data_IF_749650779513
#
_entry.id   IF_749650779513
#
_cell.length_a   1.000
_cell.length_b   1.000
_cell.length_c   1.000
_cell.angle_alpha   90.00
_cell.angle_beta   90.00
_cell.angle_gamma   90.00
#
_symmetry.space_group_name_H-M   'P 1'
#
loop_
_entity.id
_entity.type
_entity.pdbx_description
1 polymer ?
#
# COMPACT_ATOMS: atom_id res chain seq x y z
N UNK A 1 -2.87 11.92 -1.99
CA UNK A 1 -1.75 12.86 -2.36
C UNK A 1 -1.15 11.65 -1.54
N UNK A 2 0.65 11.71 -1.51
CA UNK A 2 1.78 11.56 -0.66
C UNK A 2 2.59 12.32 -0.62
N UNK A 3 3.12 12.56 0.79
CA UNK A 3 3.88 13.54 1.40
C UNK A 3 5.54 13.28 2.06
N UNK A 4 6.12 13.47 1.52
CA UNK A 4 7.81 13.13 1.97
C UNK A 4 8.21 14.22 2.65
N UNK A 5 8.83 14.22 3.74
CA UNK A 5 10.04 15.48 4.36
C UNK A 5 11.38 15.03 4.50
N UNK A 6 11.90 16.00 3.41
CA UNK A 6 12.89 16.98 4.12
C UNK A 6 13.35 17.75 3.32
N UNK A 7 12.85 17.79 1.90
CA UNK A 7 13.56 19.06 0.45
C UNK A 7 11.71 18.85 0.29
N UNK A 8 11.07 20.16 -0.42
CA UNK A 8 9.94 20.62 -0.19
C UNK A 8 9.15 19.45 -1.70
N UNK A 9 8.48 18.51 -0.71
CA UNK A 9 8.15 17.40 -1.23
C UNK A 9 7.95 17.11 -2.58
N UNK A 10 8.12 16.33 -3.53
CA UNK A 10 7.34 15.83 -4.51
C UNK A 10 6.08 15.95 -4.36
N UNK A 11 5.07 15.76 -5.12
CA UNK A 11 3.72 15.49 -5.08
C UNK A 11 3.58 14.57 -5.81
N UNK A 12 2.53 13.43 -5.17
CA UNK A 12 2.41 12.10 -5.86
C UNK A 12 1.10 11.91 -6.39
N UNK A 13 0.92 11.83 -7.01
CA UNK A 13 -0.81 11.19 -7.61
C UNK A 13 -1.28 9.65 -7.15
N UNK A 14 -2.26 9.52 -6.55
CA UNK A 14 -2.64 8.07 -6.51
C UNK A 14 -4.04 7.31 -6.34
N UNK A 15 -4.25 7.02 -7.25
CA UNK A 15 -5.32 6.08 -7.43
C UNK A 15 -5.94 5.35 -6.01
N UNK A 16 -6.68 5.85 -5.23
CA UNK A 16 -6.95 4.67 -4.29
C UNK A 16 -7.89 3.40 -4.81
N UNK A 17 -7.61 2.55 -4.02
CA UNK A 17 -8.52 1.84 -4.14
C UNK A 17 -10.28 1.69 -3.44
N UNK A 18 -11.42 1.31 -3.66
CA UNK A 18 -11.94 1.29 -3.39
C UNK A 18 -12.80 0.37 -2.55
N UNK A 19 -12.07 -0.16 -2.12
CA UNK A 19 -12.14 -1.39 -0.73
C UNK A 19 -10.97 -1.35 0.71
N UNK A 20 -11.63 -1.62 1.46
CA UNK A 20 -10.98 -1.31 2.69
C UNK A 20 -11.87 -0.04 3.41
N UNK A 21 -11.49 0.13 4.62
CA UNK A 21 -12.03 1.60 5.18
C UNK A 21 -11.84 3.07 4.85
N UNK A 22 -12.03 3.54 3.40
CA UNK A 22 -11.53 4.59 3.01
C UNK A 22 -11.56 5.68 3.60
N UNK A 23 -10.48 6.14 4.28
CA UNK A 23 -10.38 7.57 5.62
C UNK A 23 -10.58 8.55 4.73
N UNK A 24 -12.30 8.89 4.03
CA UNK A 24 -12.64 10.05 3.86
C UNK A 24 -12.18 11.01 4.35
N UNK A 25 -11.43 12.46 4.35
CA UNK A 25 -11.53 13.23 4.92
C UNK A 25 -10.03 13.09 5.79
N UNK A 26 -9.49 12.24 6.03
CA UNK A 26 -8.28 11.81 6.49
C UNK A 26 -7.32 11.77 6.52
N UNK A 27 -6.05 12.48 7.03
CA UNK A 27 -4.99 12.61 6.96
C UNK A 27 -4.25 11.17 7.66
N UNK A 28 -2.99 10.17 6.68
CA UNK A 28 -2.45 8.95 7.96
C UNK A 28 -0.88 9.40 7.19
N UNK A 29 -0.19 9.58 8.49
CA UNK A 29 1.10 9.63 7.79
C UNK A 29 1.83 8.57 8.91
N UNK A 30 3.31 8.04 7.78
CA UNK A 30 3.69 6.94 8.79
C UNK A 30 5.10 6.48 7.76
N UNK A 31 5.71 5.61 8.30
CA UNK A 31 7.14 5.01 7.90
C UNK A 31 7.11 4.68 6.74
N UNK A 32 7.14 4.77 5.50
CA UNK A 32 6.98 3.98 4.63
C UNK A 32 7.80 2.59 4.62
N UNK A 33 7.26 1.83 4.61
CA UNK A 33 8.39 0.12 4.11
C UNK A 33 8.53 -0.46 3.52
N UNK A 34 8.81 -0.59 2.23
CA UNK A 34 9.63 -1.96 1.31
C UNK A 34 10.18 -2.60 1.59
N UNK A 35 9.29 -4.39 1.66
CA UNK A 35 10.16 -5.73 2.22
C UNK A 35 10.61 -6.16 0.77
N UNK A 36 11.90 -5.95 0.80
CA UNK A 36 13.04 -6.80 -0.42
C UNK A 36 13.94 -7.19 -0.01
N UNK A 37 14.31 -7.98 -0.91
CA UNK A 37 15.95 -8.77 -0.30
C UNK A 37 17.10 -7.68 -0.94
N UNK A 38 17.14 -6.81 -1.07
CA UNK A 38 17.99 -5.80 -1.18
C UNK A 38 17.70 -4.82 0.30
N UNK A 39 18.83 -5.24 0.51
CA UNK A 39 18.95 -4.93 2.00
C UNK A 39 19.21 -3.68 2.08
N UNK A 40 19.62 -1.93 0.98
CA UNK A 40 19.73 -0.80 1.42
C UNK A 40 18.11 -0.34 0.82
N UNK A 41 17.74 -0.83 1.07
CA UNK A 41 16.03 -0.33 1.40
C UNK A 41 15.66 -0.14 2.80
N UNK A 42 16.36 -1.03 4.07
CA UNK A 42 16.14 -0.88 5.20
C UNK A 42 15.57 -1.62 5.81
N UNK A 43 14.48 -2.35 4.98
CA UNK A 43 13.52 -3.62 5.37
C UNK A 43 13.78 -4.89 4.56
N UNK A 44 14.87 -5.38 5.04
CA UNK A 44 15.06 -6.80 4.27
C UNK A 44 14.21 -8.00 4.81
N UNK A 45 13.58 -8.46 3.44
CA UNK A 45 12.55 -9.46 3.49
C UNK A 45 12.89 -10.45 2.50
N UNK A 46 13.30 -12.03 2.65
CA UNK A 46 13.14 -12.64 1.27
C UNK A 46 12.42 -13.77 1.85
N UNK A 47 11.81 -13.63 0.32
CA UNK A 47 10.71 -14.59 -0.42
C UNK A 47 11.22 -15.76 -0.58
N UNK A 48 10.81 -17.07 -0.76
CA UNK A 48 10.95 -18.33 -1.12
C UNK A 48 10.12 -19.32 -1.48
N UNK A 49 8.91 -19.69 -2.44
CA UNK A 49 8.96 -18.53 -3.78
C UNK A 49 8.59 -17.35 -3.37
N UNK A 50 8.97 -16.06 -4.28
CA UNK A 50 8.85 -14.95 -4.00
C UNK A 50 7.35 -14.38 -4.17
N UNK A 51 6.76 -15.37 -3.79
CA UNK A 51 5.08 -14.82 -3.44
C UNK A 51 4.63 -13.71 -2.51
N UNK A 52 5.48 -13.72 -1.45
CA UNK A 52 5.30 -13.34 -0.31
C UNK A 52 6.22 -11.45 -0.60
N UNK A 53 7.18 -11.14 -1.53
CA UNK A 53 7.34 -10.16 -1.56
C UNK A 53 6.39 -9.25 -2.58
N UNK A 54 5.72 -10.20 -3.08
CA UNK A 54 4.65 -9.05 -3.39
C UNK A 54 2.98 -9.19 -2.80
N UNK A 55 3.63 -9.77 -1.35
CA UNK A 55 1.88 -9.58 -0.92
C UNK A 55 0.87 -10.46 -1.08
N UNK A 56 1.39 -11.73 -2.25
CA UNK A 56 0.63 -12.46 -2.13
C UNK A 56 0.37 -14.09 -1.38
N UNK A 57 1.43 -13.86 -0.42
CA UNK A 57 1.77 -14.94 0.76
C UNK A 57 1.64 -13.96 1.82
N UNK A 58 1.29 -14.33 3.02
CA UNK A 58 1.73 -13.88 4.79
C UNK A 58 3.43 -13.19 4.42
N UNK A 59 3.87 -12.19 5.23
CA UNK A 59 4.77 -11.95 5.03
C UNK A 59 5.87 -12.34 6.37
N UNK A 60 4.85 -13.26 7.35
CA UNK A 60 5.61 -14.46 8.01
C UNK A 60 6.25 -15.37 7.57
N UNK A 61 6.07 -16.10 6.05
CA UNK A 61 7.12 -16.69 5.59
C UNK A 61 8.15 -16.25 4.62
N UNK A 62 8.42 -14.90 4.91
CA UNK A 62 9.67 -14.44 4.75
C UNK A 62 11.00 -14.44 6.10
N UNK A 63 12.02 -14.25 5.35
CA UNK A 63 13.68 -14.79 5.97
C UNK A 63 14.26 -13.21 5.78
N UNK A 64 14.28 -12.42 7.41
CA UNK A 64 13.58 -13.21 8.76
C UNK A 64 11.85 -12.37 8.32
N UNK A 65 11.16 -13.33 9.37
CA UNK A 65 9.98 -13.12 9.30
C UNK A 65 9.49 -11.41 9.39
N UNK A 66 8.76 -10.73 8.57
CA UNK A 66 8.27 -9.08 8.45
C UNK A 66 7.10 -9.58 9.89
N UNK A 67 7.82 -8.53 10.47
CA UNK A 67 6.47 -7.88 11.64
C UNK A 67 6.65 -6.38 11.99
N UNK A 68 5.69 -5.69 11.23
CA UNK A 68 5.66 -4.10 11.67
C UNK A 68 4.71 -4.33 12.80
N UNK A 69 5.38 -3.86 14.35
CA UNK A 69 5.34 -3.89 15.88
C UNK A 69 4.39 -2.93 15.93
N UNK A 70 3.19 -2.74 16.44
CA UNK A 70 2.38 -1.65 16.83
C UNK A 70 2.60 -0.94 17.63
N UNK A 71 2.82 0.19 18.03
CA UNK A 71 3.55 1.23 18.94
C UNK A 71 3.19 2.50 18.79
N UNK A 72 2.39 2.74 20.47
CA UNK A 72 1.67 4.27 20.30
C UNK A 72 2.77 5.41 19.15
N UNK A 73 2.11 5.96 18.33
CA UNK A 73 2.73 6.81 17.76
C UNK A 73 3.10 6.49 16.23
N UNK A 74 3.73 5.34 16.06
CA UNK A 74 4.05 4.20 14.70
C UNK A 74 2.70 4.10 14.16
N UNK A 75 3.15 4.36 12.61
CA UNK A 75 2.49 4.27 11.68
C UNK A 75 3.44 3.78 10.74
N UNK A 76 3.01 2.86 9.61
CA UNK A 76 3.52 1.82 8.81
C UNK A 76 2.83 1.94 7.79
N UNK A 77 3.40 2.32 6.46
CA UNK A 77 2.71 2.61 4.82
C UNK A 77 3.82 1.54 4.28
N UNK A 78 2.72 0.32 3.66
CA UNK A 78 3.38 -0.49 3.17
C UNK A 78 3.73 -0.21 1.91
N UNK A 79 5.07 -0.20 1.03
CA UNK A 79 5.10 0.10 -0.35
C UNK A 79 5.27 -1.67 -1.07
N UNK A 80 4.59 -1.84 -2.39
CA UNK A 80 4.62 -3.47 -2.81
C UNK A 80 4.41 -2.82 -4.56
N UNK A 81 5.47 -4.10 -4.80
CA UNK A 81 5.30 -4.27 -6.77
C UNK A 81 3.46 -4.72 -7.10
N UNK A 82 3.20 -4.32 -7.45
CA UNK A 82 1.79 -4.41 -8.51
C UNK A 82 2.21 -6.56 -8.63
N UNK A 83 3.67 -6.87 -9.41
CA UNK A 83 3.55 -8.16 -9.32
C UNK A 83 4.58 -8.09 -10.87
N UNK A 84 5.69 -8.99 -11.01
CA UNK A 84 6.21 -9.82 -12.63
C UNK A 84 5.18 -9.80 -12.95
N UNK A 85 4.95 -9.55 -14.50
CA UNK A 85 4.63 -10.37 -15.35
C UNK A 85 4.48 -11.72 -15.39
N UNK A 86 3.58 -12.93 -16.15
CA UNK A 86 4.00 -13.90 -16.14
C UNK A 86 5.36 -14.09 -17.20
N UNK A 87 6.10 -15.31 -16.47
CA UNK A 87 7.62 -15.54 -16.90
C UNK A 87 8.82 -14.57 -16.32
N UNK A 88 8.52 -13.48 -15.75
CA UNK A 88 9.72 -13.01 -15.24
C UNK A 88 10.37 -13.32 -13.71
N UNK A 89 10.18 -13.74 -12.69
CA UNK A 89 10.09 -14.61 -11.56
C UNK A 89 9.79 -15.67 -11.26
N UNK A 90 9.87 -16.60 -10.38
CA UNK A 90 9.55 -17.77 -9.92
C UNK A 90 8.15 -17.51 -8.87
N UNK A 91 7.16 -16.73 -9.64
CA UNK A 91 5.74 -16.61 -8.67
C UNK A 91 5.50 -17.52 -9.85
N UNK A 92 4.17 -18.50 -9.01
CA UNK A 92 3.44 -19.58 -9.33
C UNK A 92 2.48 -18.62 -9.98
N UNK A 93 2.36 -17.58 -9.50
CA UNK A 93 0.86 -17.16 -9.93
C UNK A 93 0.49 -15.29 -9.88
N UNK A 94 0.00 -14.66 -10.83
CA UNK A 94 -0.45 -13.22 -10.19
C UNK A 94 -1.63 -13.15 -9.17
N UNK A 95 -1.48 -12.37 -7.91
CA UNK A 95 -2.58 -12.29 -6.84
C UNK A 95 -3.69 -10.76 -7.14
N UNK A 96 -4.26 -10.95 -6.49
CA UNK A 96 -5.28 -9.47 -6.62
C UNK A 96 -4.98 -8.29 -5.54
N UNK A 97 -5.13 -7.73 -5.72
CA UNK A 97 -4.81 -6.40 -4.57
C UNK A 97 -5.75 -6.26 -3.18
N UNK A 98 -6.66 -7.19 -3.42
CA UNK A 98 -7.13 -7.54 -1.90
C UNK A 98 -6.42 -9.01 -0.95
N UNK A 99 -5.49 -9.52 -1.56
CA UNK A 99 -4.01 -9.99 -1.21
C UNK A 99 -3.41 -9.80 -0.47
N UNK A 100 -2.78 -8.76 -1.63
CA UNK A 100 -1.74 -7.84 -0.82
C UNK A 100 -2.25 -6.66 -0.08
N UNK A 101 -3.46 -6.02 0.04
CA UNK A 101 -3.48 -5.60 1.59
C UNK A 101 -3.92 -6.44 2.71
N UNK A 102 -4.98 -7.49 2.61
CA UNK A 102 -4.37 -8.38 3.92
C UNK A 102 -3.32 -8.63 4.54
N UNK A 103 -2.73 -9.39 3.52
CA UNK A 103 -1.59 -9.42 4.47
C UNK A 103 -0.33 -8.72 4.18
N UNK A 104 -0.48 -7.12 3.87
CA UNK A 104 -0.16 -6.07 4.43
C UNK A 104 -0.27 -5.78 5.71
N UNK A 105 -2.31 -5.69 6.08
CA UNK A 105 -2.44 -5.75 7.08
C UNK A 105 -2.14 -6.79 8.41
N UNK A 106 -2.02 -8.23 8.11
CA UNK A 106 -1.31 -9.31 8.95
C UNK A 106 0.13 -8.93 8.93
N UNK A 107 0.81 -8.50 8.41
CA UNK A 107 2.04 -7.83 9.02
C UNK A 107 2.17 -6.73 9.55
N UNK A 108 1.30 -6.28 9.79
CA UNK A 108 1.01 -5.09 11.07
C UNK A 108 1.09 -3.50 10.40
N UNK A 109 1.01 -3.10 8.83
CA UNK A 109 0.89 -2.65 8.26
C UNK A 109 -0.59 -1.36 8.76
N UNK A 110 -0.61 -0.23 8.06
CA UNK A 110 -1.61 0.64 8.45
C UNK A 110 -2.35 1.40 7.20
N UNK A 111 -1.37 1.33 6.22
CA UNK A 111 -1.96 1.38 4.66
C UNK A 111 -1.15 0.09 3.72
N UNK A 112 -1.55 0.25 2.36
CA UNK A 112 -0.64 -0.31 1.80
C UNK A 112 -0.43 0.76 0.35
N UNK A 113 0.86 1.12 -0.34
CA UNK A 113 0.71 1.17 -1.48
C UNK A 113 1.27 0.00 -3.11
N UNK A 114 0.40 0.51 -3.82
CA UNK A 114 0.92 -0.63 -4.88
C UNK A 114 1.55 0.10 -5.77
N UNK A 115 2.68 -0.40 -6.42
CA UNK A 115 3.34 0.19 -7.21
C UNK A 115 2.87 -0.52 -8.58
N UNK A 116 2.68 0.56 -9.99
CA UNK A 116 2.38 -0.08 -11.14
C UNK A 116 3.20 -0.88 -12.06
N UNK A 117 3.60 -1.79 -12.73
CA UNK A 117 4.12 -2.48 -13.95
C UNK A 117 4.11 -1.72 -14.99
N UNK A 118 3.35 -0.84 -15.31
CA UNK A 118 3.33 -0.06 -16.83
C UNK A 118 2.89 1.56 -16.66
N UNK A 119 3.43 1.62 -17.80
CA UNK A 119 3.27 3.61 -18.07
C UNK A 119 1.48 3.45 -18.06
N UNK A 120 0.29 4.40 -17.93
CA UNK A 120 -0.91 4.13 -17.99
C UNK A 120 -1.89 4.15 -17.08
N UNK A 121 -3.29 4.29 -17.14
CA UNK A 121 -4.10 4.24 -16.54
C UNK A 121 -4.03 3.39 -15.47
N UNK A 122 -4.11 4.04 -14.30
CA UNK A 122 -4.08 3.24 -12.48
C UNK A 122 -5.60 2.42 -12.90
N UNK A 123 -5.67 1.19 -13.01
CA UNK A 123 -6.82 0.20 -13.44
C UNK A 123 -6.85 -0.02 -11.93
N UNK A 124 -8.39 0.73 -11.51
CA UNK A 124 -8.92 -0.21 -10.34
C UNK A 124 -9.09 -1.31 -10.04
N UNK A 125 -8.43 -1.31 -8.39
CA UNK A 125 -8.88 -3.35 -8.60
C UNK A 125 -9.51 -4.05 -8.95
N UNK A 126 -9.33 -5.48 -9.39
CA UNK A 126 -10.90 -5.97 -9.73
C UNK A 126 -10.83 -6.49 -8.35
N UNK A 127 -12.01 -6.89 -7.48
CA UNK A 127 -12.12 -7.97 -6.44
C UNK A 127 -12.65 -9.26 -7.23
N UNK A 128 -11.96 -10.11 -6.55
CA UNK A 128 -12.87 -11.95 -7.18
C UNK A 128 -14.00 -11.78 -6.50
N UNK A 129 -15.00 -12.53 -7.30
CA UNK A 129 -16.64 -12.83 -6.69
C UNK A 129 -16.17 -13.80 -5.85
N UNK A 130 -15.90 -13.87 -4.75
CA UNK A 130 -16.07 -15.66 -4.27
C UNK A 130 -15.91 -15.20 -2.55
N UNK A 131 -16.48 -16.37 -1.58
CA UNK A 131 -16.78 -15.96 -0.64
C UNK A 131 -15.09 -15.89 -0.03
N UNK A 132 -14.48 -16.11 0.18
CA UNK A 132 -12.89 -15.98 0.67
C UNK A 132 -12.52 -14.29 0.51
N UNK A 133 -12.76 -13.62 -0.76
CA UNK A 133 -12.64 -12.52 -0.89
C UNK A 133 -13.51 -11.55 -0.57
N UNK A 134 -14.76 -11.93 -0.08
CA UNK A 134 -15.91 -11.02 0.25
C UNK A 134 -15.30 -11.22 2.32
N UNK A 135 -15.04 -12.34 2.94
CA UNK A 135 -14.56 -12.28 4.17
C UNK A 135 -13.41 -11.29 4.32
N UNK A 136 -12.49 -11.63 3.07
CA UNK A 136 -11.81 -10.65 3.94
C UNK A 136 -11.71 -9.01 3.74
N UNK A 137 -12.78 -8.52 2.51
CA UNK A 137 -13.68 -7.42 2.11
C UNK A 137 -13.93 -6.87 3.74
N UNK A 138 -14.67 -7.60 4.35
CA UNK A 138 -14.99 -7.00 5.69
C UNK A 138 -14.11 -7.24 7.04
N UNK A 139 -12.68 -7.72 6.73
CA UNK A 139 -12.28 -7.77 7.93
C UNK A 139 -10.85 -6.33 7.36
N UNK A 140 -10.87 -6.26 6.57
CA UNK A 140 -9.64 -5.32 5.85
C UNK A 140 -10.16 -3.50 6.27
N UNK A 141 -9.13 -3.36 7.63
CA UNK A 141 -9.11 -1.83 7.89
C UNK A 141 -8.15 -1.21 7.28
N UNK A 142 -7.28 -1.41 6.80
CA UNK A 142 -6.03 -0.37 6.12
C UNK A 142 -6.71 -0.32 5.05
N UNK A 143 -5.92 1.38 4.51
CA UNK A 143 -6.50 1.55 3.16
C UNK A 143 -5.65 1.04 1.97
N UNK A 144 -6.06 1.01 0.81
CA UNK A 144 -4.96 0.99 -0.23
C UNK A 144 -5.21 1.76 -1.48
N UNK A 145 -3.86 1.84 -2.01
CA UNK A 145 -3.59 2.70 -3.31
C UNK A 145 -2.74 2.19 -4.56
N UNK A 146 -3.16 2.48 -5.65
CA UNK A 146 -2.45 2.40 -6.40
C UNK A 146 -1.69 3.60 -7.10
N UNK A 147 -0.05 3.32 -7.18
CA UNK A 147 0.87 4.72 -7.69
C UNK A 147 1.22 4.29 -9.33
N UNK A 148 1.80 5.24 -9.49
CA UNK A 148 2.15 4.96 -10.97
C UNK A 148 3.98 4.62 -10.66
N UNK A 149 4.16 3.83 -11.71
CA UNK A 149 5.44 3.54 -12.03
C UNK A 149 6.77 4.44 -11.52
N UNK A 150 6.22 5.29 -11.93
CA UNK A 150 7.65 6.65 -11.65
C UNK A 150 7.32 7.10 -10.25
N UNK A 151 6.27 7.70 -9.49
CA UNK A 151 6.09 7.81 -8.16
C UNK A 151 6.65 6.38 -7.61
N UNK A 152 6.88 5.58 -7.60
CA UNK A 152 7.18 3.98 -6.97
C UNK A 152 8.40 4.14 -6.88
N UNK A 153 9.40 4.51 -8.24
CA UNK A 153 10.41 4.63 -8.66
C UNK A 153 11.25 5.87 -7.79
N UNK A 154 10.78 6.74 -7.77
CA UNK A 154 10.94 8.29 -6.85
C UNK A 154 10.46 7.84 -4.86
N UNK A 155 9.76 6.84 -4.81
CA UNK A 155 10.03 6.25 -3.38
C UNK A 155 11.37 5.07 -2.71
N UNK A 156 11.12 4.75 -3.52
CA UNK A 156 11.92 3.40 -3.76
C UNK A 156 13.61 4.02 -3.76
N UNK A 157 13.50 5.24 -4.61
CA UNK A 157 15.31 6.18 -4.83
C UNK A 157 15.55 6.54 -3.81
N UNK A 158 14.00 7.27 -2.58
CA UNK A 158 14.26 7.76 -1.29
C UNK A 158 15.20 6.86 -0.80
N UNK A 159 14.25 5.99 -0.13
CA UNK A 159 14.40 4.64 0.38
C UNK A 159 15.62 4.66 0.53
N UNK A 160 16.19 4.17 -0.61
CA UNK A 160 18.08 3.81 -0.64
C UNK A 160 18.86 4.77 0.27
N UNK A 161 18.50 5.90 0.25
CA UNK A 161 19.03 7.02 0.98
C UNK A 161 19.01 6.91 2.43
N UNK A 162 17.62 6.54 2.62
CA UNK A 162 17.65 6.32 4.26
C UNK A 162 15.53 6.27 4.61
N UNK A 163 15.66 6.85 5.42
CA UNK A 163 14.24 6.24 6.33
C UNK A 163 12.92 7.79 5.65
N UNK A 164 12.23 6.98 4.98
CA UNK A 164 11.27 7.82 4.55
C UNK A 164 9.55 7.95 5.19
N UNK A 165 9.55 8.71 5.41
CA UNK A 165 7.76 9.09 6.06
C UNK A 165 6.86 9.42 5.05
N UNK A 166 6.07 8.69 4.60
CA UNK A 166 4.57 9.39 3.76
C UNK A 166 3.69 9.57 4.48
N UNK A 167 2.92 10.61 3.39
CA UNK A 167 1.39 11.49 4.22
C UNK A 167 0.42 10.89 3.31
N UNK A 168 -0.41 9.82 3.65
CA UNK A 168 -1.56 10.06 2.85
C UNK A 168 -2.89 11.04 3.07
N UNK A 169 -3.21 12.08 2.03
CA UNK A 169 -3.86 12.81 2.32
C UNK A 169 -5.45 12.40 1.33
N UNK A 170 -6.07 12.09 1.92
CA UNK A 170 -7.46 12.20 1.43
C UNK A 170 -8.43 12.89 1.89
N UNK A 171 -8.60 13.90 2.01
CA UNK A 171 -9.20 15.39 2.70
C UNK A 171 -10.35 15.75 1.18
N UNK A 172 -9.31 15.61 0.14
CA UNK A 172 -10.06 16.06 -1.20
C UNK A 172 -11.38 15.56 -1.50
N UNK A 173 -11.52 14.19 -1.13
CA UNK A 173 -11.76 12.83 -2.00
C UNK A 173 -13.95 12.45 -1.11
N UNK A 174 -13.61 13.26 -0.17
CA UNK A 174 -15.53 13.44 0.66
C UNK A 174 -16.29 13.20 -0.61
N UNK A 175 -16.91 12.10 -0.82
CA UNK A 175 -18.02 12.35 -1.60
C UNK A 175 -19.15 13.25 -1.30
N UNK A 176 -19.63 13.87 -2.61
CA UNK A 176 -20.67 15.42 -3.02
C UNK A 176 -21.78 15.25 -1.87
N UNK A 177 -21.98 13.69 -1.80
CA UNK A 177 -23.16 13.27 -0.71
C UNK A 177 -22.47 13.46 1.14
N UNK A 178 -21.40 13.70 1.09
CA UNK A 178 -21.08 13.93 2.51
C UNK A 178 -20.55 15.87 2.63
N UNK A 179 -20.72 16.67 1.74
CA UNK A 179 -20.18 17.25 1.40
C UNK A 179 -21.76 18.74 1.95
N UNK A 180 -22.70 17.95 1.87
CA UNK A 180 -23.98 18.55 1.77
C UNK A 180 -25.07 18.53 3.42
N UNK A 181 -24.25 17.63 4.12
CA UNK A 181 -24.97 17.38 5.56
C UNK A 181 -24.52 19.04 6.72
N UNK A 182 -23.59 19.42 6.40
CA UNK A 182 -22.71 20.65 7.49
C UNK A 182 -23.44 21.97 7.09
N UNK A 183 -24.95 22.47 6.47
CA UNK A 183 -25.16 23.33 6.86
C UNK A 183 -26.85 23.42 7.03
N UNK A 184 -26.81 24.03 8.67
CA UNK A 184 -28.38 24.40 8.95
C UNK A 184 -29.33 23.59 9.70
N UNK A 185 -28.22 24.15 11.36
CA UNK A 185 -29.35 24.32 12.28
C UNK A 185 -29.13 25.29 12.73
N UNK A 186 -29.42 26.50 12.66
CA UNK A 186 -30.00 27.77 13.68
C UNK A 186 -31.40 27.66 13.46
#
# INVERSE_FOLDING_TARGET
MVFVNEVAPPWFDVALANFGVPKYGALLSGQLVYPNADASYGWHAVCTPADCSFGCLPFNESTPPLVLKKEPGKRYIMLLDRGPREGTVDLKKPCYFLDKAWNSQLAGADAVLVVNDREGDLSTAVVPQDEGAARQLQDLTISAGLISQQDGASLKALLKKGPVTVALNWTDLIPKAQKAGGRLAR
#
